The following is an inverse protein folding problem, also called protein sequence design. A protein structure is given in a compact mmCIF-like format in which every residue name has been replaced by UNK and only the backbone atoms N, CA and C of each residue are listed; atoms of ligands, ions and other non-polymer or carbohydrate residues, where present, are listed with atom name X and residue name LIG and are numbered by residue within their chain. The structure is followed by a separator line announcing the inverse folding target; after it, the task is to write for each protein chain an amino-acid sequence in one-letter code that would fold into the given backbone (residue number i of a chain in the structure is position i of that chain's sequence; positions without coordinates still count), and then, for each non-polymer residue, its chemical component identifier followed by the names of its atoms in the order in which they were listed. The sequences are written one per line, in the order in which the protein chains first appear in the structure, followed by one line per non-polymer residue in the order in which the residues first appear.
data_IF_899038213065
#
_entry.id   IF_899038213065
#
_cell.length_a   1.000
_cell.length_b   1.000
_cell.length_c   1.000
_cell.angle_alpha   90.00
_cell.angle_beta   90.00
_cell.angle_gamma   90.00
#
_symmetry.space_group_name_H-M   'P 1'
#
loop_
_entity.id
_entity.type
_entity.pdbx_description
1 polymer ?
#
# COMPACT_ATOMS: atom_id res chain seq x y z
N UNK A 1 0.98 -15.58 -26.88
CA UNK A 1 -0.13 -15.34 -26.11
C UNK A 1 -0.08 -13.66 -26.40
N UNK A 2 -1.19 -12.96 -26.18
CA UNK A 2 -1.35 -11.52 -26.45
C UNK A 2 -1.43 -11.06 -25.04
N UNK A 3 -0.22 -9.94 -24.55
CA UNK A 3 0.71 -8.99 -23.42
C UNK A 3 -0.85 -9.09 -22.84
N UNK A 4 -0.60 -9.34 -21.61
CA UNK A 4 -1.63 -9.06 -20.47
C UNK A 4 -1.41 -7.58 -20.07
N UNK A 5 -2.56 -7.01 -19.86
CA UNK A 5 -2.87 -5.09 -20.27
C UNK A 5 -3.49 -5.25 -18.67
N UNK A 6 -3.04 -4.24 -17.49
CA UNK A 6 -3.35 -3.94 -16.33
C UNK A 6 -3.83 -2.59 -17.08
N UNK A 7 -5.13 -1.63 -16.97
CA UNK A 7 -5.66 -0.90 -16.97
C UNK A 7 -5.92 0.02 -15.61
N UNK A 8 -5.24 1.39 -16.07
CA UNK A 8 -5.27 2.31 -14.21
C UNK A 8 -5.83 3.38 -14.73
N UNK A 9 -6.92 3.83 -15.41
CA UNK A 9 -7.75 4.95 -15.03
C UNK A 9 -7.55 5.90 -13.89
N UNK A 10 -6.99 6.88 -14.44
CA UNK A 10 -6.49 8.32 -12.90
C UNK A 10 -7.41 8.42 -12.60
N UNK A 11 -8.55 8.70 -11.26
CA UNK A 11 -9.71 9.94 -10.80
C UNK A 11 -9.36 11.28 -10.40
N UNK A 12 -8.20 11.36 -10.49
CA UNK A 12 -8.06 12.71 -10.58
C UNK A 12 -6.42 13.17 -11.24
N UNK A 13 -6.18 14.74 -11.38
CA UNK A 13 -5.45 14.64 -12.38
C UNK A 13 -3.70 14.96 -11.55
N UNK A 14 -3.85 14.48 -10.46
CA UNK A 14 -2.71 14.19 -9.47
C UNK A 14 -2.67 12.74 -8.93
N UNK A 15 -3.16 11.75 -9.11
CA UNK A 15 -3.31 10.01 -8.76
C UNK A 15 -2.22 9.82 -7.57
N UNK A 16 -1.91 8.62 -7.14
CA UNK A 16 -0.75 8.44 -6.84
C UNK A 16 0.36 8.02 -7.51
N UNK A 17 1.27 7.87 -7.40
CA UNK A 17 2.65 7.30 -7.84
C UNK A 17 2.36 5.37 -8.13
N UNK A 18 1.71 4.81 -9.31
CA UNK A 18 1.67 3.78 -9.21
C UNK A 18 3.34 3.28 -10.12
N UNK A 19 4.28 2.23 -9.38
CA UNK A 19 5.26 1.13 -9.66
C UNK A 19 5.51 0.19 -9.63
N UNK A 20 6.75 -0.37 -10.51
CA UNK A 20 6.73 -1.86 -10.12
C UNK A 20 7.48 -1.78 -8.47
N UNK A 21 7.15 -3.01 -7.72
CA UNK A 21 7.53 -3.36 -6.23
C UNK A 21 9.14 -3.09 -6.01
N UNK A 22 9.21 -2.69 -5.36
CA UNK A 22 11.20 -2.96 -5.60
C UNK A 22 11.07 -4.16 -4.03
N UNK A 23 12.42 -4.70 -4.64
CA UNK A 23 12.60 -5.98 -3.94
C UNK A 23 13.40 -5.67 -2.40
N UNK A 24 14.20 -4.72 -2.15
CA UNK A 24 14.24 -4.01 -1.07
C UNK A 24 13.76 -3.63 0.12
N UNK A 25 14.27 -4.08 1.36
CA UNK A 25 13.44 -3.59 2.71
C UNK A 25 14.67 -3.31 3.52
N UNK A 26 14.27 -2.08 4.39
CA UNK A 26 15.72 -1.94 5.21
C UNK A 26 15.50 -2.49 6.47
N UNK A 27 15.24 -3.41 6.89
CA UNK A 27 15.07 -4.46 7.87
C UNK A 27 15.99 -5.82 7.19
N UNK A 28 16.04 -5.81 6.07
CA UNK A 28 16.39 -6.70 5.22
C UNK A 28 17.80 -6.82 4.94
N UNK A 29 18.08 -5.51 4.62
CA UNK A 29 19.33 -4.96 4.58
C UNK A 29 20.17 -4.60 5.51
N UNK A 30 19.42 -4.31 7.02
CA UNK A 30 20.40 -4.44 8.22
C UNK A 30 20.65 -5.74 8.74
N UNK A 31 19.75 -6.93 8.08
CA UNK A 31 20.05 -8.34 8.41
C UNK A 31 21.68 -8.41 8.02
N UNK A 32 22.46 -9.79 9.30
CA UNK A 32 23.62 -9.72 9.70
C UNK A 32 23.70 -10.52 7.80
N UNK A 33 24.96 -9.92 6.88
CA UNK A 33 25.63 -9.97 5.67
C UNK A 33 24.40 -10.10 4.88
N UNK A 34 23.12 -9.52 4.94
CA UNK A 34 22.08 -9.29 4.37
C UNK A 34 21.23 -10.84 4.03
N UNK A 35 21.52 -11.84 4.97
CA UNK A 35 20.88 -12.68 4.76
C UNK A 35 19.62 -13.22 4.84
N UNK A 36 18.25 -12.03 5.27
CA UNK A 36 16.84 -12.24 4.44
C UNK A 36 17.11 -12.00 3.25
N UNK A 37 18.04 -11.60 2.32
CA UNK A 37 17.62 -11.59 0.82
C UNK A 37 18.15 -12.96 0.25
N UNK A 38 18.86 -14.08 1.59
CA UNK A 38 19.19 -15.32 0.68
C UNK A 38 17.34 -16.12 0.78
N UNK A 39 16.52 -15.92 1.55
CA UNK A 39 15.12 -15.60 1.32
C UNK A 39 14.56 -15.88 -0.53
N UNK A 40 14.87 -16.50 -0.86
CA UNK A 40 14.38 -16.21 -2.65
C UNK A 40 12.85 -15.93 -2.94
N UNK A 41 12.25 -16.68 -1.82
CA UNK A 41 10.97 -16.52 -2.37
C UNK A 41 10.26 -15.61 -1.24
N UNK A 42 11.01 -14.50 -0.13
CA UNK A 42 10.75 -13.75 0.56
C UNK A 42 10.92 -12.03 -0.77
N UNK A 43 12.26 -12.73 -1.71
CA UNK A 43 12.69 -11.25 -2.29
C UNK A 43 11.58 -11.44 -3.45
N UNK A 44 11.30 -12.41 -4.01
CA UNK A 44 10.35 -12.90 -5.08
C UNK A 44 8.96 -12.09 -4.11
N UNK A 45 8.44 -12.47 -3.42
CA UNK A 45 7.26 -11.38 -3.06
C UNK A 45 7.11 -10.15 -2.43
N UNK A 46 8.42 -9.87 -2.13
CA UNK A 46 8.62 -8.03 -1.91
C UNK A 46 8.30 -7.15 -3.23
N UNK A 47 8.87 -7.91 -4.48
CA UNK A 47 9.02 -7.64 -6.35
C UNK A 47 7.62 -7.94 -6.61
N UNK A 48 6.23 -8.40 -5.93
CA UNK A 48 5.33 -9.13 -6.48
C UNK A 48 4.28 -8.24 -6.89
N UNK A 49 4.20 -7.60 -7.91
CA UNK A 49 2.99 -6.97 -8.51
C UNK A 49 3.40 -5.27 -8.07
N UNK A 50 2.58 -4.69 -8.25
CA UNK A 50 2.90 -2.67 -8.58
C UNK A 50 2.66 -2.26 -7.27
N UNK A 51 2.87 -1.56 -6.47
CA UNK A 51 2.43 -0.79 -5.65
C UNK A 51 2.26 1.10 -5.63
N UNK A 52 1.13 1.71 -4.79
CA UNK A 52 1.26 2.96 -5.08
C UNK A 52 1.99 3.78 -3.64
N UNK A 53 2.22 4.76 -3.97
CA UNK A 53 3.10 5.66 -3.18
C UNK A 53 2.26 6.71 -3.11
N UNK A 54 2.48 7.25 -1.42
CA UNK A 54 1.66 8.47 -0.80
C UNK A 54 2.24 9.53 -1.53
N UNK A 55 1.48 10.33 -1.95
CA UNK A 55 2.27 11.59 -2.62
C UNK A 55 2.83 12.67 -1.84
N UNK A 56 1.92 12.64 -0.30
CA UNK A 56 2.06 13.26 0.92
C UNK A 56 2.94 12.53 2.32
N UNK A 57 3.27 13.06 3.19
CA UNK A 57 2.97 12.08 4.58
C UNK A 57 1.64 12.14 4.96
N UNK A 58 1.46 11.31 5.42
CA UNK A 58 0.14 11.12 6.53
C UNK A 58 0.73 10.40 8.08
N UNK A 59 0.23 10.82 9.19
CA UNK A 59 0.00 10.53 10.20
C UNK A 59 -1.14 10.26 10.97
N UNK A 60 -1.39 8.79 11.61
CA UNK A 60 -2.54 8.29 12.02
C UNK A 60 -2.51 8.13 13.71
N UNK A 61 -3.39 8.69 14.36
CA UNK A 61 -3.04 8.39 15.91
C UNK A 61 -4.56 7.63 16.17
N UNK A 62 -4.68 6.62 16.85
CA UNK A 62 -5.95 5.83 17.37
C UNK A 62 -5.52 5.70 18.66
N UNK A 63 -6.70 6.03 19.65
CA UNK A 63 -6.47 5.80 20.94
C UNK A 63 -7.27 4.41 21.64
N UNK A 64 -7.79 3.70 20.91
CA UNK A 64 -7.96 2.89 20.87
C UNK A 64 -9.84 2.51 21.22
N UNK A 65 -10.19 3.34 21.09
CA UNK A 65 -12.00 3.17 21.22
C UNK A 65 -12.43 2.60 19.41
N UNK A 66 -13.50 2.73 19.90
CA UNK A 66 -14.43 1.72 18.31
C UNK A 66 -14.81 2.59 17.78
N UNK A 67 -14.81 4.15 18.14
CA UNK A 67 -15.58 5.27 16.82
C UNK A 67 -14.83 5.85 15.88
N UNK A 68 -15.88 6.35 14.86
CA UNK A 68 -14.17 7.00 13.93
C UNK A 68 -13.66 8.41 14.31
N UNK A 69 -13.94 8.83 15.43
CA UNK A 69 -13.35 9.93 15.88
C UNK A 69 -12.31 9.38 16.77
N UNK A 70 -12.43 8.26 17.03
CA UNK A 70 -10.95 7.67 17.98
C UNK A 70 -9.94 7.26 17.21
N UNK A 71 -9.78 7.40 15.68
CA UNK A 71 -8.74 7.81 14.45
C UNK A 71 -8.32 9.53 14.28
N UNK A 72 -7.11 9.84 14.85
CA UNK A 72 -7.09 11.38 14.18
C UNK A 72 -6.06 11.07 13.16
N UNK A 73 -6.01 11.87 12.05
CA UNK A 73 -5.25 11.86 10.87
C UNK A 73 -4.87 13.18 10.38
N UNK A 74 -3.66 13.69 10.13
CA UNK A 74 -2.72 14.55 9.55
C UNK A 74 -2.19 14.64 8.79
N UNK A 75 -2.57 14.84 7.48
CA UNK A 75 -2.12 14.83 5.78
C UNK A 75 -2.70 16.20 5.20
N UNK A 76 -1.45 16.52 4.37
CA UNK A 76 -1.50 18.16 3.56
C UNK A 76 -2.74 17.47 2.73
N UNK A 77 -2.87 16.29 2.26
CA UNK A 77 -3.85 16.09 1.51
C UNK A 77 -4.91 15.46 1.65
N UNK A 78 -6.25 16.50 1.87
CA UNK A 78 -7.44 16.19 2.53
C UNK A 78 -7.43 14.51 1.87
N UNK A 79 -8.46 13.80 2.83
CA UNK A 79 -9.15 12.72 2.20
C UNK A 79 -8.41 11.49 1.76
N UNK A 80 -6.87 11.66 1.57
CA UNK A 80 -5.74 10.68 1.47
C UNK A 80 -5.78 9.62 2.35
N UNK A 81 -6.21 9.88 3.28
CA UNK A 81 -6.29 9.10 4.43
C UNK A 81 -7.16 9.30 5.30
N UNK A 82 -8.27 8.36 5.79
CA UNK A 82 -9.58 8.81 6.81
C UNK A 82 -10.24 7.57 7.56
N UNK A 83 -10.79 8.27 8.58
CA UNK A 83 -11.39 6.75 9.43
C UNK A 83 -12.99 6.66 8.95
N UNK A 84 -13.33 5.58 8.05
CA UNK A 84 -14.66 5.47 7.58
C UNK A 84 -15.78 4.28 8.11
N UNK A 85 -14.74 3.02 8.73
CA UNK A 85 -15.31 2.50 8.95
C UNK A 85 -15.28 1.68 10.81
N UNK A 86 -14.83 2.78 11.44
CA UNK A 86 -14.59 2.79 12.61
C UNK A 86 -13.69 1.77 12.99
N UNK A 87 -13.61 1.52 14.27
CA UNK A 87 -13.06 0.07 14.93
C UNK A 87 -11.26 0.06 14.42
N UNK A 88 -10.62 1.09 14.76
CA UNK A 88 -9.63 0.97 14.61
C UNK A 88 -9.00 1.04 12.59
N UNK A 89 -9.49 0.81 12.12
CA UNK A 89 -9.65 0.69 10.11
C UNK A 89 -9.57 2.36 9.76
N UNK A 90 -7.89 2.30 9.59
CA UNK A 90 -7.57 3.81 8.79
C UNK A 90 -7.76 3.21 7.19
N UNK A 91 -8.14 4.24 6.67
CA UNK A 91 -8.43 3.78 5.25
C UNK A 91 -7.84 5.34 4.44
N UNK A 92 -7.72 4.58 3.19
CA UNK A 92 -6.81 5.14 1.99
C UNK A 92 -7.42 5.41 1.16
N UNK A 93 -7.25 7.11 0.33
CA UNK A 93 -8.19 6.03 -1.59
C UNK A 93 -6.69 6.11 -2.26
N UNK A 94 -7.38 5.37 -3.23
CA UNK A 94 -6.58 4.87 -4.21
C UNK A 94 -6.17 5.63 -5.28
N UNK A 95 -6.82 6.89 -5.93
CA UNK A 95 -7.90 7.71 -7.21
C UNK A 95 -7.31 6.98 -8.13
N UNK A 96 -7.67 5.46 -8.15
CA UNK A 96 -7.58 4.81 -9.80
C UNK A 96 -8.84 3.78 -9.80
N UNK A 97 -8.88 3.68 -10.88
CA UNK A 97 -10.14 2.60 -11.21
C UNK A 97 -9.27 1.99 -12.33
N UNK A 98 -9.32 0.68 -11.99
CA UNK A 98 -8.30 -0.55 -12.52
C UNK A 98 -9.32 -1.60 -13.42
N UNK A 99 -8.55 -2.28 -14.34
CA UNK A 99 -9.35 -3.05 -15.43
C UNK A 99 -8.57 -3.72 -15.55
N UNK A 100 -8.86 -5.32 -15.51
CA UNK A 100 -7.94 -6.69 -15.67
C UNK A 100 -8.60 -6.96 -17.16
N UNK A 101 -8.05 -7.81 -18.02
CA UNK A 101 -8.57 -8.48 -18.66
C UNK A 101 -9.37 -9.51 -17.84
N UNK A 102 -10.75 -10.17 -18.65
CA UNK A 102 -11.45 -11.05 -18.12
C UNK A 102 -11.10 -12.23 -17.88
N UNK A 103 -11.51 -12.95 -16.69
CA UNK A 103 -11.19 -14.18 -15.68
C UNK A 103 -9.96 -13.91 -14.59
N UNK A 104 -9.06 -12.61 -14.77
CA UNK A 104 -8.36 -12.09 -13.77
C UNK A 104 -8.93 -11.34 -12.55
N UNK A 105 -8.43 -10.57 -11.64
CA UNK A 105 -8.88 -9.91 -10.00
C UNK A 105 -7.61 -9.04 -9.99
N UNK A 106 -7.40 -7.87 -8.93
CA UNK A 106 -6.82 -7.79 -8.34
C UNK A 106 -6.53 -8.12 -7.04
N UNK A 107 -5.84 -8.88 -6.12
CA UNK A 107 -5.47 -8.85 -4.86
C UNK A 107 -4.31 -8.43 -4.69
N UNK A 108 -5.22 -7.14 -3.18
CA UNK A 108 -4.76 -5.88 -2.91
C UNK A 108 -4.69 -5.82 -1.76
N UNK A 109 -3.42 -5.71 -1.11
CA UNK A 109 -2.83 -5.42 0.29
C UNK A 109 -1.67 -4.49 0.63
N UNK A 110 -1.45 -4.53 1.71
CA UNK A 110 0.34 -3.77 1.86
C UNK A 110 1.57 -3.96 1.12
N UNK A 111 2.24 -3.07 1.29
CA UNK A 111 3.39 -4.16 0.77
C UNK A 111 4.55 -4.80 1.64
N UNK A 112 4.56 -6.25 0.83
CA UNK A 112 4.86 -7.43 1.45
C UNK A 112 6.15 -7.14 2.18
N UNK A 113 6.76 -7.71 3.24
CA UNK A 113 7.08 -7.47 3.85
C UNK A 113 7.97 -5.83 4.26
N UNK A 114 6.83 -4.76 4.28
CA UNK A 114 7.12 -3.52 4.52
C UNK A 114 6.84 -3.57 5.70
N UNK A 115 6.84 -3.74 6.83
CA UNK A 115 6.14 -3.98 7.95
C UNK A 115 6.62 -2.43 8.80
N UNK A 116 4.98 -2.11 9.54
CA UNK A 116 4.17 -1.17 10.45
C UNK A 116 4.15 -1.52 11.70
N UNK A 117 4.52 -1.03 12.70
CA UNK A 117 4.42 -1.70 13.92
C UNK A 117 2.94 -1.01 14.25
N UNK A 118 2.55 -1.68 15.20
CA UNK A 118 1.19 -1.42 15.43
C UNK A 118 0.28 -1.02 14.66
N UNK A 119 0.01 -1.64 13.27
CA UNK A 119 -1.26 -1.25 12.32
C UNK A 119 -0.52 -2.53 10.96
N UNK A 120 -1.63 -3.14 11.12
CA UNK A 120 -1.58 -3.95 9.64
C UNK A 120 -2.33 -3.95 8.52
N UNK A 121 -1.80 -4.23 7.22
CA UNK A 121 -2.64 -3.85 6.52
C UNK A 121 -3.68 -5.18 6.17
N UNK A 122 -5.02 -5.16 5.55
CA UNK A 122 -5.99 -5.44 5.32
C UNK A 122 -5.64 -6.25 3.83
N UNK A 123 -6.15 -7.33 3.59
CA UNK A 123 -5.54 -7.68 2.10
C UNK A 123 -7.10 -7.96 1.75
N UNK A 124 -7.76 -7.53 0.05
CA UNK A 124 -9.13 -8.16 -0.52
C UNK A 124 -8.65 -8.39 -1.38
N UNK A 125 -9.78 -8.78 -2.33
CA UNK A 125 -9.94 -9.47 -3.75
C UNK A 125 -10.78 -8.34 -4.53
N UNK A 126 -10.46 -7.92 -5.55
CA UNK A 126 -11.60 -6.72 -6.64
C UNK A 126 -11.09 -7.58 -8.19
N UNK A 127 -12.75 -7.45 -8.02
CA UNK A 127 -13.31 -7.88 -9.51
C UNK A 127 -13.12 -7.18 -10.52
N UNK A 128 -11.63 -6.38 -10.84
CA UNK A 128 -11.91 -5.16 -12.03
C UNK A 128 -11.77 -5.70 -13.24
N UNK A 129 -12.31 -7.32 -13.34
CA UNK A 129 -12.61 -7.30 -14.94
C UNK A 129 -14.22 -6.91 -15.01
N UNK A 130 -15.21 -6.64 -13.79
CA UNK A 130 -16.01 -6.20 -14.48
C UNK A 130 -16.53 -4.85 -13.77
N UNK A 131 -15.56 -4.68 -12.43
CA UNK A 131 -16.59 -3.78 -11.35
C UNK A 131 -15.41 -2.11 -12.01
N UNK A 132 -16.86 -1.27 -12.33
CA UNK A 132 -16.14 -0.17 -13.13
C UNK A 132 -15.70 0.99 -11.46
N UNK A 133 -15.62 0.49 -10.44
CA UNK A 133 -15.07 1.06 -8.91
C UNK A 133 -14.27 1.45 -8.76
N UNK A 134 -13.98 2.68 -7.69
CA UNK A 134 -12.61 2.94 -7.07
C UNK A 134 -12.60 1.91 -5.79
N UNK A 135 -11.47 1.62 -4.97
CA UNK A 135 -11.69 0.85 -3.95
C UNK A 135 -10.72 1.52 -2.95
N UNK A 136 -10.81 1.07 -1.59
CA UNK A 136 -10.18 1.46 -0.82
C UNK A 136 -9.27 1.02 -0.33
N UNK A 137 -7.14 1.23 0.29
CA UNK A 137 -6.61 0.95 0.62
C UNK A 137 -6.96 0.83 2.41
N UNK A 138 -7.12 -0.49 3.58
CA UNK A 138 -7.71 -0.34 4.69
C UNK A 138 -5.90 -0.92 5.57
N UNK A 139 -6.65 -0.38 6.66
CA UNK A 139 -5.18 -0.81 7.41
C UNK A 139 -5.85 -0.84 8.47
N UNK A 140 -5.55 -1.77 9.35
CA UNK A 140 -6.15 -2.62 10.88
C UNK A 140 -4.96 -1.64 11.43
N UNK A 141 -5.38 -1.06 13.10
CA UNK A 141 -4.75 -0.99 14.31
C UNK A 141 -4.87 -2.17 14.87
N UNK A 142 -3.36 -2.41 15.30
CA UNK A 142 -3.57 -4.51 16.03
C UNK A 142 -3.36 -3.49 17.61
N UNK A 143 -2.92 -2.24 18.15
CA UNK A 143 -2.84 -1.68 19.21
C UNK A 143 -3.14 0.14 19.00
N UNK A 144 -3.26 0.63 20.36
CA UNK A 144 -3.28 1.96 20.35
C UNK A 144 -2.05 2.54 20.08
N UNK A 145 -2.09 3.73 19.00
CA UNK A 145 -0.99 4.42 19.28
C UNK A 145 -1.01 5.58 17.13
N UNK A 146 0.66 5.57 17.76
CA UNK A 146 0.86 6.10 16.36
C UNK A 146 1.66 5.76 15.08
N UNK A 147 1.04 6.13 14.18
CA UNK A 147 1.77 5.53 12.37
C UNK A 147 2.24 6.55 12.09
N UNK A 148 3.52 6.76 10.82
CA UNK A 148 3.49 7.53 9.92
C UNK A 148 3.77 7.13 8.59
N UNK A 149 3.53 7.32 7.39
CA UNK A 149 4.22 7.35 6.30
C UNK A 149 4.33 8.97 5.63
N UNK A 150 5.58 8.78 5.24
CA UNK A 150 5.69 9.11 4.30
C UNK A 150 5.97 9.37 2.91
N UNK A 151 5.97 10.75 2.49
CA UNK A 151 5.80 10.91 1.30
C UNK A 151 7.01 10.09 0.51
N UNK A 152 6.11 9.31 -0.78
CA UNK A 152 6.74 8.30 -1.81
C UNK A 152 6.71 6.80 -1.05
N UNK A 153 6.59 6.74 0.52
CA UNK A 153 6.28 5.39 0.94
C UNK A 153 5.37 4.83 -0.02
N UNK A 154 5.33 3.83 -0.33
CA UNK A 154 4.18 2.34 -0.72
C UNK A 154 3.24 2.37 0.72
N UNK A 155 1.80 2.42 0.54
CA UNK A 155 0.53 1.62 1.26
C UNK A 155 0.11 1.51 0.93
N UNK A 156 0.16 0.87 -0.62
CA UNK A 156 -0.82 -0.38 -1.26
C UNK A 156 -0.08 -1.41 -2.28
N UNK A 157 0.10 -2.38 -2.29
CA UNK A 157 0.44 -3.08 -3.28
C UNK A 157 -0.60 -4.01 -4.11
N UNK A 158 -0.66 -3.42 -5.42
CA UNK A 158 -1.84 -4.82 -6.30
C UNK A 158 -0.92 -5.90 -7.01
N UNK A 159 -1.45 -6.60 -6.94
CA UNK A 159 -0.96 -8.23 -7.70
C UNK A 159 -2.03 -8.76 -8.27
N UNK A 160 -2.01 -8.80 -9.59
CA UNK A 160 -3.18 -9.84 -10.72
C UNK A 160 -3.15 -11.30 -10.57
N UNK A 161 -4.33 -11.51 -10.20
CA UNK A 161 -4.66 -13.24 -9.75
C UNK A 161 -5.47 -13.46 -10.79
N UNK A 162 -5.13 -14.76 -11.11
CA UNK A 162 -6.68 -15.44 -12.02
C UNK A 162 -7.91 -16.14 -11.06
N UNK A 163 -8.54 -15.44 -11.45
CA UNK A 163 -10.22 -15.88 -10.91
C UNK A 163 -10.35 -17.57 -10.64
N UNK A 164 -10.21 -18.25 -12.08
CA UNK A 164 -10.96 -19.54 -11.73
C UNK A 164 -10.12 -20.63 -11.26
N UNK A 165 -9.09 -20.28 -11.27
CA UNK A 165 -7.63 -21.00 -10.79
C UNK A 165 -8.26 -21.97 -8.96
N UNK A 166 -8.51 -20.81 -8.40
CA UNK A 166 -8.86 -21.12 -6.91
C UNK A 166 -10.45 -21.86 -6.34
N UNK A 167 -10.75 -21.84 -7.73
CA UNK A 167 -12.71 -22.07 -7.48
C UNK A 167 -12.83 -23.16 -8.10
N UNK A 168 -11.72 -23.47 -8.78
CA UNK A 168 -11.28 -25.01 -9.99
C UNK A 168 -10.61 -25.71 -9.37
N UNK A 169 -9.78 -25.61 -8.57
CA UNK A 169 -8.40 -26.36 -7.36
C UNK A 169 -9.36 -26.95 -6.41
N UNK A 170 -9.47 -28.48 -6.41
CA UNK A 170 -9.45 -29.32 -5.61
C UNK A 170 -8.16 -29.53 -4.90
N UNK A 171 -7.91 -29.11 -3.79
CA UNK A 171 -6.73 -29.57 -3.23
C UNK A 171 -6.49 -30.82 -2.60
N UNK A 172 -5.71 -32.16 -2.96
CA UNK A 172 -5.71 -33.18 -2.94
C UNK A 172 -4.64 -33.87 -1.83
N UNK A 173 -4.75 -34.32 -0.68
CA UNK A 173 -3.92 -34.50 0.13
C UNK A 173 -3.61 -36.30 0.22
N UNK A 174 -1.81 -36.18 0.00
CA UNK A 174 -1.63 -37.67 -0.18
C UNK A 174 -0.60 -37.70 0.59
N UNK A 175 -0.51 -39.21 0.77
CA UNK A 175 0.50 -39.82 1.37
C UNK A 175 2.10 -39.93 1.18
N UNK A 176 3.00 -39.27 1.72
CA UNK A 176 4.41 -39.22 0.66
C UNK A 176 4.80 -39.97 0.29
N UNK A 177 4.44 -41.81 0.53
CA UNK A 177 4.61 -42.89 0.29
C UNK A 177 3.80 -43.19 -1.25
N UNK A 178 3.12 -43.06 -1.38
CA UNK A 178 2.26 -42.82 -2.52
C UNK A 178 3.03 -42.28 -3.67
N UNK A 179 4.10 -41.58 -3.42
CA UNK A 179 5.02 -41.19 -4.61
C UNK A 179 6.08 -41.92 -4.52
N UNK A 180 6.56 -42.70 -4.87
CA UNK A 180 8.39 -43.12 -4.42
C UNK A 180 9.27 -42.55 -4.88
N UNK A 181 9.23 -41.61 -5.81
CA UNK A 181 10.08 -40.93 -6.44
C UNK A 181 10.62 -39.53 -5.81
N UNK A 182 9.13 -39.35 -5.51
CA UNK A 182 9.14 -37.79 -4.64
C UNK A 182 9.48 -38.02 -3.29
N UNK A 183 9.32 -39.56 -2.58
CA UNK A 183 9.56 -39.66 -1.04
C UNK A 183 11.08 -39.79 -1.11
N UNK A 184 11.89 -40.36 -2.10
CA UNK A 184 13.40 -40.28 -2.09
C UNK A 184 13.67 -38.72 -2.29
N UNK A 185 13.40 -37.62 -3.37
CA UNK A 185 14.02 -36.41 -3.72
C UNK A 185 13.74 -35.90 -2.21
N UNK A 186 12.48 -35.92 -1.80
CA UNK A 186 12.58 -35.49 -0.19
C UNK A 186 13.14 -36.06 0.97
N UNK A 187 13.80 -37.05 0.92
CA UNK A 187 14.36 -37.95 2.14
C UNK A 187 15.78 -37.43 1.76
N UNK A 188 16.52 -37.19 0.21
CA UNK A 188 17.59 -36.83 0.04
C UNK A 188 17.95 -35.30 0.85
N UNK A 189 16.87 -34.43 0.40
CA UNK A 189 16.93 -33.37 0.73
C UNK A 189 16.64 -33.06 2.01
N UNK A 190 15.94 -33.59 2.71
CA UNK A 190 16.00 -33.56 4.47
C UNK A 190 17.28 -34.38 4.73
N UNK A 191 17.74 -34.82 4.65
CA UNK A 191 19.07 -35.35 4.92
C UNK A 191 20.47 -34.54 5.58
N UNK A 192 20.12 -33.80 3.61
CA UNK A 192 21.56 -32.92 3.43
C UNK A 192 21.05 -31.91 4.45
N UNK A 193 20.01 -31.57 4.75
CA UNK A 193 19.24 -30.23 5.32
C UNK A 193 20.07 -30.74 7.23
N UNK A 194 19.30 -31.93 7.55
CA UNK A 194 19.76 -32.12 8.68
C UNK A 194 21.69 -32.07 9.01
N UNK A 195 22.50 -32.67 8.03
CA UNK A 195 23.45 -32.29 8.02
C UNK A 195 24.26 -31.25 8.29
N UNK A 196 23.56 -30.14 7.56
CA UNK A 196 23.86 -28.82 7.74
C UNK A 196 23.67 -28.13 8.76
N UNK A 197 21.95 -28.10 9.07
CA UNK A 197 21.88 -28.07 10.87
C UNK A 197 23.05 -28.40 11.82
N UNK A 198 23.27 -29.63 11.70
CA UNK A 198 24.29 -30.13 12.89
C UNK A 198 25.64 -29.68 12.50
N UNK A 199 25.84 -29.53 11.67
CA UNK A 199 27.65 -28.67 11.27
C UNK A 199 27.62 -27.63 11.82
N UNK A 200 26.33 -26.56 11.37
CA UNK A 200 26.06 -24.67 11.70
C UNK A 200 26.05 -25.06 13.34
N UNK A 201 25.44 -26.00 13.89
CA UNK A 201 25.31 -26.02 15.89
C UNK A 201 27.06 -26.41 16.32
N UNK A 202 27.71 -26.75 15.70
CA UNK A 202 28.85 -27.41 16.21
C UNK A 202 30.10 -26.21 16.21
N UNK A 203 29.45 -25.23 15.57
CA UNK A 203 30.28 -23.87 15.89
C UNK A 203 31.80 -23.53 15.42
N UNK A 204 32.50 -24.48 14.70
CA UNK A 204 33.48 -24.33 14.44
C UNK A 204 34.04 -23.33 13.69
N UNK A 205 34.82 -22.20 13.34
CA UNK A 205 34.81 -21.13 12.32
C UNK A 205 34.51 -21.32 10.70
N UNK A 206 35.41 -22.64 10.85
CA UNK A 206 35.15 -23.21 9.54
C UNK A 206 34.13 -23.26 9.10
N UNK A 207 32.71 -23.53 9.84
CA UNK A 207 31.56 -23.76 9.50
C UNK A 207 30.43 -22.71 9.81
N UNK A 208 30.76 -21.53 9.91
CA UNK A 208 30.07 -20.47 10.37
C UNK A 208 30.75 -19.67 8.44
N UNK A 209 31.26 -20.42 8.00
CA UNK A 209 31.95 -19.55 6.91
C UNK A 209 31.20 -20.45 5.43
N UNK A 210 30.38 -21.87 6.14
CA UNK A 210 30.14 -22.81 4.93
C UNK A 210 28.71 -22.18 4.83
N UNK A 211 28.78 -22.47 2.66
CA UNK A 211 28.07 -22.22 2.20
C UNK A 211 26.23 -22.66 2.98
N UNK A 212 25.54 -22.04 3.39
CA UNK A 212 24.28 -21.85 3.03
C UNK A 212 23.47 -22.55 2.05
N UNK A 213 22.64 -23.32 2.10
CA UNK A 213 22.31 -24.04 1.02
C UNK A 213 21.47 -23.72 -0.08
N UNK A 214 22.25 -23.91 -0.91
CA UNK A 214 21.74 -22.85 -2.58
C UNK A 214 21.49 -23.63 -3.63
N UNK A 215 20.73 -24.92 -3.38
CA UNK A 215 19.99 -25.60 -4.51
C UNK A 215 19.12 -25.15 -5.02
N UNK A 216 18.06 -24.43 -4.06
CA UNK A 216 17.04 -23.61 -4.43
C UNK A 216 17.05 -22.37 -5.02
N UNK A 217 18.07 -21.63 -4.66
CA UNK A 217 18.88 -19.71 -5.29
C UNK A 217 19.28 -21.14 -6.54
N UNK A 218 19.72 -22.08 -7.32
CA UNK A 218 20.55 -22.05 -8.45
C UNK A 218 19.39 -23.14 -9.04
N UNK A 219 17.99 -23.29 -8.54
CA UNK A 219 17.20 -23.99 -9.24
C UNK A 219 17.61 -25.52 -9.50
N UNK A 220 18.39 -25.94 -8.19
CA UNK A 220 18.74 -27.47 -8.43
C UNK A 220 17.26 -28.21 -7.16
N UNK A 221 18.18 -29.78 -7.60
CA UNK A 221 16.79 -30.03 -6.61
C UNK A 221 17.99 -30.98 -5.40
N UNK A 222 17.70 -31.70 -4.32
CA UNK A 222 18.28 -32.62 -3.30
C UNK A 222 19.23 -33.05 -3.63
N UNK A 223 19.40 -33.58 -4.73
CA UNK A 223 20.38 -34.50 -6.00
C UNK A 223 21.66 -33.60 -6.55
N UNK A 224 21.05 -32.53 -6.60
CA UNK A 224 22.29 -31.32 -7.36
C UNK A 224 21.80 -31.63 -8.65
N UNK A 225 20.41 -32.03 -9.48
CA UNK A 225 20.04 -31.87 -10.83
C UNK A 225 19.14 -30.83 -10.97
N UNK A 226 19.73 -30.51 -11.80
CA UNK A 226 18.75 -28.77 -12.36
C UNK A 226 17.13 -29.06 -12.49
N UNK A 227 16.27 -28.54 -12.15
CA UNK A 227 15.01 -27.94 -12.13
C UNK A 227 14.73 -28.13 -13.60
N UNK A 228 13.28 -29.35 -13.90
CA UNK A 228 12.71 -29.22 -15.13
C UNK A 228 11.88 -27.81 -16.12
N UNK A 229 11.72 -27.37 -14.71
CA UNK A 229 10.69 -26.05 -15.02
C UNK A 229 11.91 -24.97 -14.93
N UNK A 230 11.69 -24.06 -15.94
CA UNK A 230 12.06 -22.89 -15.61
C UNK A 230 12.40 -22.13 -13.74
N UNK A 231 13.87 -21.72 -13.60
CA UNK A 231 13.32 -21.78 -12.33
C UNK A 231 13.75 -19.69 -11.85
N UNK A 232 12.58 -19.46 -11.51
CA UNK A 232 12.63 -17.72 -11.12
C UNK A 232 13.53 -17.33 -9.77
N UNK A 233 14.71 -16.53 -10.56
CA UNK A 233 15.56 -16.06 -9.83
C UNK A 233 15.04 -14.43 -9.06
N UNK A 234 15.16 -13.60 -9.75
CA UNK A 234 14.57 -12.58 -9.93
C UNK A 234 13.53 -11.84 -10.96
N UNK A 235 12.53 -11.21 -9.95
CA UNK A 235 10.97 -11.46 -10.94
C UNK A 235 11.64 -9.56 -11.02
N UNK A 236 11.00 -9.31 -12.71
CA UNK A 236 11.14 -7.72 -13.22
C UNK A 236 10.30 -7.43 -13.61
N UNK A 237 9.35 -6.64 -13.11
CA UNK A 237 7.71 -6.14 -13.50
C UNK A 237 8.12 -4.64 -14.42
N UNK A 238 7.45 -4.85 -15.55
CA UNK A 238 7.38 -3.24 -16.33
C UNK A 238 7.02 -2.25 -15.45
N UNK A 239 7.13 -1.28 -15.48
CA UNK A 239 7.03 0.00 -15.23
C UNK A 239 5.41 0.59 -15.86
N UNK A 240 4.49 1.04 -14.65
CA UNK A 240 3.36 1.82 -15.92
C UNK A 240 3.73 2.51 -16.77
N UNK A 241 3.33 2.63 -17.70
CA UNK A 241 3.49 3.75 -19.01
C UNK A 241 1.84 4.98 -18.91
N UNK A 242 2.17 5.91 -18.69
CA UNK A 242 0.92 6.90 -18.45
C UNK A 242 0.91 7.85 -20.02
N UNK A 243 -0.35 6.99 -20.72
CA UNK A 243 -0.76 7.43 -21.91
C UNK A 243 -1.65 8.75 -21.54
N UNK A 244 -1.80 9.02 -20.36
CA UNK A 244 -2.97 10.10 -20.61
C UNK A 244 -2.40 11.32 -21.00
N UNK A 245 -3.27 11.79 -22.32
CA UNK A 245 -3.13 13.14 -22.94
C UNK A 245 -3.43 14.20 -21.91
N UNK A 246 -2.88 15.17 -21.84
CA UNK A 246 -2.50 16.64 -20.86
C UNK A 246 -3.86 17.10 -21.04
N UNK A 247 -4.46 17.27 -20.08
CA UNK A 247 -6.04 17.90 -20.21
C UNK A 247 -5.95 19.40 -20.91
N UNK A 248 -7.18 19.75 -21.45
CA UNK A 248 -7.56 20.79 -22.30
C UNK A 248 -7.47 21.96 -21.55
N UNK A 249 -7.24 23.20 -22.06
CA UNK A 249 -7.02 24.27 -20.84
C UNK A 249 -8.28 24.81 -20.56
N UNK A 250 -8.37 24.70 -19.24
CA UNK A 250 -9.74 25.04 -18.62
C UNK A 250 -10.84 24.15 -18.47
N UNK A 251 -10.45 22.73 -18.80
CA UNK A 251 -11.06 21.58 -18.28
C UNK A 251 -10.23 20.46 -17.34
N UNK A 252 -10.96 20.11 -15.71
CA UNK A 252 -11.08 19.73 -14.98
C UNK A 252 -11.40 18.41 -15.07
N UNK A 253 -11.00 17.29 -14.47
CA UNK A 253 -11.16 16.00 -14.33
C UNK A 253 -12.05 15.79 -13.70
N UNK A 254 -13.15 15.40 -14.14
CA UNK A 254 -14.99 15.11 -14.16
C UNK A 254 -15.70 16.54 -14.40
N UNK A 255 -15.07 17.56 -15.32
CA UNK A 255 -16.29 18.48 -15.94
C UNK A 255 -16.39 19.40 -14.34
N UNK A 256 -16.11 19.62 -13.19
CA UNK A 256 -16.75 20.54 -12.49
C UNK A 256 -16.17 21.64 -12.78
N UNK A 257 -16.78 22.77 -12.94
CA UNK A 257 -16.54 24.41 -12.83
C UNK A 257 -16.55 24.29 -11.48
N UNK A 258 -17.41 23.66 -10.55
CA UNK A 258 -17.13 24.13 -8.40
C UNK A 258 -15.82 23.17 -8.31
N UNK A 259 -15.23 24.33 -7.96
CA UNK A 259 -14.12 24.48 -6.92
C UNK A 259 -14.68 24.29 -5.40
N UNK A 260 -14.31 23.08 -4.55
CA UNK A 260 -14.42 22.68 -3.83
C UNK A 260 -13.76 23.27 -2.47
N UNK A 261 -13.76 24.02 -1.36
CA UNK A 261 -12.71 24.93 -0.24
C UNK A 261 -13.64 24.12 1.25
N UNK A 262 -12.58 23.54 1.33
CA UNK A 262 -13.13 23.32 3.40
C UNK A 262 -12.09 24.25 3.80
N UNK A 263 -13.11 24.62 5.24
CA UNK A 263 -12.35 25.87 5.90
C UNK A 263 -12.68 25.55 7.58
N UNK A 264 -12.06 25.64 8.08
CA UNK A 264 -12.53 25.02 9.66
C UNK A 264 -12.11 26.59 10.34
N UNK A 265 -13.30 26.77 11.26
CA UNK A 265 -13.23 27.81 11.87
C UNK A 265 -12.42 28.11 13.32
N UNK A 266 -11.46 29.25 12.87
CA UNK A 266 -10.56 29.90 14.31
C UNK A 266 -10.52 31.36 14.72
N UNK A 267 -10.58 31.11 15.74
CA UNK A 267 -10.13 32.69 16.10
C UNK A 267 -9.28 33.40 16.03
N UNK A 268 -9.34 34.96 15.85
CA UNK A 268 -7.40 35.53 15.99
C UNK A 268 -7.73 35.90 17.29
N UNK A 269 -6.09 36.40 17.40
CA UNK A 269 -6.10 36.78 19.21
C UNK A 269 -7.22 38.11 19.35
N UNK A 270 -7.74 38.80 19.02
CA UNK A 270 -8.79 39.79 18.98
C UNK A 270 -9.99 39.21 19.46
N UNK A 271 -10.11 38.08 19.02
CA UNK A 271 -11.81 37.22 19.08
C UNK A 271 -12.70 37.80 18.16
N UNK A 272 -11.38 37.34 17.08
CA UNK A 272 -12.68 37.69 15.46
C UNK A 272 -12.68 36.57 14.82
N UNK A 273 -13.80 36.17 14.21
CA UNK A 273 -14.12 35.03 13.54
C UNK A 273 -13.21 34.92 12.05
N UNK A 274 -12.32 33.73 12.16
CA UNK A 274 -11.73 33.37 10.77
C UNK A 274 -11.69 32.06 10.53
N UNK A 275 -11.18 31.80 9.01
CA UNK A 275 -11.55 30.87 8.46
C UNK A 275 -10.33 30.17 8.09
N UNK A 276 -9.34 29.14 8.34
CA UNK A 276 -7.94 28.22 7.99
C UNK A 276 -8.51 27.67 6.81
N UNK A 277 -8.01 27.96 5.90
CA UNK A 277 -8.30 26.93 4.41
C UNK A 277 -7.64 25.70 4.48
N UNK A 278 -8.43 24.73 5.15
CA UNK A 278 -7.53 22.94 4.72
C UNK A 278 -7.37 22.79 3.65
N UNK A 279 -8.78 22.76 2.40
CA UNK A 279 -8.45 22.27 1.40
C UNK A 279 -9.09 22.64 0.14
N UNK A 280 -8.44 23.18 -1.11
CA UNK A 280 -9.38 23.70 -2.48
C UNK A 280 -8.83 22.46 -3.73
N UNK A 281 -9.95 21.75 -3.59
CA UNK A 281 -10.51 20.80 -5.33
C UNK A 281 -10.35 21.42 -6.16
N UNK A 282 -9.71 21.06 -7.45
CA UNK A 282 -10.15 21.96 -8.56
C UNK A 282 -9.83 23.37 -8.75
N UNK A 283 -8.83 23.83 -7.96
CA UNK A 283 -8.01 25.26 -8.48
C UNK A 283 -6.53 24.83 -8.25
N UNK A 284 -6.22 25.68 -9.41
CA UNK A 284 -4.87 25.64 -9.69
C UNK A 284 -4.07 26.69 -8.88
N UNK A 285 -4.78 26.96 -8.08
CA UNK A 285 -4.17 27.74 -6.86
C UNK A 285 -3.96 27.22 -4.98
N UNK A 286 -2.71 26.24 -5.13
CA UNK A 286 -2.87 26.00 -3.28
C UNK A 286 -2.22 26.51 -2.74
N UNK A 287 -3.14 27.21 -1.58
CA UNK A 287 -2.22 27.75 -0.38
C UNK A 287 -3.21 27.19 1.00
N UNK A 288 -2.97 26.22 1.54
CA UNK A 288 -2.81 25.31 2.48
C UNK A 288 -2.68 26.32 3.66
N UNK A 289 -3.55 26.49 4.52
CA UNK A 289 -3.48 27.56 5.90
C UNK A 289 -3.49 28.78 5.73
N UNK A 290 -3.64 29.27 4.54
CA UNK A 290 -4.06 30.89 4.42
C UNK A 290 -5.62 30.97 5.39
N UNK A 291 -5.70 31.98 6.03
CA UNK A 291 -6.40 32.58 6.67
C UNK A 291 -7.15 33.26 5.79
N UNK A 292 -8.85 32.97 5.49
CA UNK A 292 -9.38 33.87 5.11
C UNK A 292 -10.31 34.61 6.46
N UNK A 293 -10.65 35.70 6.34
CA UNK A 293 -12.26 36.35 6.75
C UNK A 293 -13.25 36.54 6.64
N UNK A 294 -13.93 36.66 7.66
CA UNK A 294 -15.48 36.21 7.28
C UNK A 294 -16.39 36.93 5.80
N UNK A 295 -15.52 37.73 5.35
CA UNK A 295 -16.17 38.39 4.03
C UNK A 295 -15.08 37.83 2.83
N UNK A 296 -14.34 37.49 2.81
CA UNK A 296 -13.81 36.58 1.91
C UNK A 296 -14.49 35.44 1.83
N UNK A 297 -15.07 34.62 2.81
CA UNK A 297 -15.62 33.29 2.76
C UNK A 297 -17.31 33.59 2.61
N UNK A 298 -17.65 34.62 2.53
CA UNK A 298 -19.18 34.99 2.41
C UNK A 298 -19.24 35.79 0.13
N UNK A 299 -17.66 35.64 0.27
CA UNK A 299 -17.71 36.45 -1.18
C UNK A 299 -17.25 34.92 -2.12
N UNK A 300 -16.62 33.97 -1.66
CA UNK A 300 -16.70 32.04 -1.83
C UNK A 300 -17.94 31.73 -1.71
N UNK A 301 -18.82 31.94 -1.09
CA UNK A 301 -20.31 31.15 -0.96
C UNK A 301 -21.41 31.94 -1.77
N UNK A 302 -20.65 33.23 -1.90
CA UNK A 302 -21.84 33.50 -2.88
C UNK A 302 -21.37 33.27 -5.00
N UNK A 303 -20.28 32.77 -4.66
CA UNK A 303 -19.70 32.74 -6.22
C UNK A 303 -20.08 31.02 -6.57
N UNK A 304 -21.12 31.26 -7.40
CA UNK A 304 -21.98 29.41 -8.08
C UNK A 304 -20.32 28.61 -8.16
N UNK A 305 -19.64 28.82 -8.69
CA UNK A 305 -18.19 28.12 -9.08
C UNK A 305 -17.83 27.59 -7.62
N UNK A 306 -17.75 27.67 -7.01
CA UNK A 306 -17.30 27.04 -5.17
C UNK A 306 -18.67 26.40 -4.34
N UNK A 307 -18.03 25.65 -4.11
CA UNK A 307 -18.69 24.80 -2.87
C UNK A 307 -17.83 24.60 -1.92
N UNK A 308 -17.89 25.51 -0.82
CA UNK A 308 -17.89 25.93 0.58
C UNK A 308 -18.35 25.25 1.88
N UNK A 309 -17.28 24.69 2.20
CA UNK A 309 -17.83 23.39 3.42
C UNK A 309 -16.98 24.42 4.62
N UNK A 310 -17.83 24.81 5.65
CA UNK A 310 -17.31 25.17 7.07
C UNK A 310 -17.45 23.87 8.04
N UNK A 311 -16.07 23.49 8.93
CA UNK A 311 -16.33 22.77 9.34
C UNK A 311 -15.85 22.96 11.53
N UNK A 312 -17.04 22.74 11.57
CA UNK A 312 -17.31 23.54 13.33
C UNK A 312 -16.04 23.17 13.97
N UNK A 313 -15.67 24.22 14.76
CA UNK A 313 -14.73 24.46 15.81
C UNK A 313 -14.19 23.71 16.58
N UNK A 314 -12.91 23.21 16.69
CA UNK A 314 -12.22 22.68 17.96
C UNK A 314 -12.25 24.14 18.61
N UNK A 315 -12.47 23.96 20.07
CA UNK A 315 -12.58 24.95 20.71
C UNK A 315 -10.70 24.83 21.47
N UNK A 316 -9.99 25.79 21.43
CA UNK A 316 -8.92 26.20 22.04
C UNK A 316 -8.99 26.24 23.28
N UNK A 317 -9.19 25.49 24.39
CA UNK A 317 -9.20 26.05 25.94
C UNK A 317 -8.13 26.34 26.00
N UNK A 318 -7.85 28.39 26.57
CA UNK A 318 -7.51 28.63 26.82
C UNK A 318 -6.67 28.10 28.32
N UNK A 319 -5.10 27.08 28.71
CA UNK A 319 -4.86 27.17 29.71
C UNK A 319 -3.96 28.60 30.07
N UNK A 320 -4.64 29.41 31.19
CA UNK A 320 -3.73 30.65 31.88
C UNK A 320 -5.09 31.18 32.60
N UNK A 321 -5.04 30.94 34.06
CA UNK A 321 -4.12 30.94 34.87
C UNK A 321 -4.77 30.32 36.06
N UNK A 322 -4.70 29.47 36.95
CA UNK A 322 -3.15 30.34 38.36
C UNK A 322 -2.43 28.77 38.44
#
# INVERSE_FOLDING_TARGET
MAALILEAFAGNEYPQRLVAADVRRDWMDQSPNRNAYHCLPLTIANAYGWQLLLPVDVTATWNGGPGLADISVRCARLQQAISIFANGILTFDVSYVFRTPKGFHLLVTGPSNLFKDGIVPMTGVVESDWLPFTFTMNWQFTRPGKVRWRAGEPYCQICIVQTSVQQDTQPVIKWIQDDPEFAAQYALWKNRRLRTGKRQALGNEKTLRAPWEKDYLSGRYGDGNKTSAEHVTKLRLHSPIDERKPLPRGMTMNGAKIKNIVLTHVMDANGKRQYRVDTVFNSAAYYPNQILDVNDVEKLSEDESWQVQVLRSETVAHSHEH
#
